data_IF_695952121865
#
_entry.id   IF_695952121865
#
_cell.length_a   1.000
_cell.length_b   1.000
_cell.length_c   1.000
_cell.angle_alpha   90.00
_cell.angle_beta   90.00
_cell.angle_gamma   90.00
#
_symmetry.space_group_name_H-M   'P 1'
#
loop_
_entity.id
_entity.type
_entity.pdbx_description
1 polymer ?
#
# COMPACT_ATOMS: atom_id res chain seq x y z
N UNK A 1 -5.81 47.55 15.82
CA UNK A 1 -5.04 47.13 13.94
C UNK A 1 -5.80 45.89 14.54
N UNK A 2 -7.05 45.78 13.49
CA UNK A 2 -7.98 44.31 13.54
C UNK A 2 -7.64 43.32 12.61
N UNK A 3 -8.10 42.24 12.92
CA UNK A 3 -7.70 40.97 12.25
C UNK A 3 -9.26 40.81 11.57
N UNK A 4 -8.81 40.18 10.29
CA UNK A 4 -10.27 39.88 9.59
C UNK A 4 -10.90 38.07 9.84
N UNK A 5 -11.83 38.71 10.28
CA UNK A 5 -12.43 37.08 10.40
C UNK A 5 -12.87 36.98 9.05
N UNK A 6 -12.40 35.22 9.07
CA UNK A 6 -12.80 34.65 8.15
C UNK A 6 -14.12 33.65 7.73
N UNK A 7 -14.52 33.96 6.70
CA UNK A 7 -16.08 33.83 5.77
C UNK A 7 -16.02 32.39 6.34
N UNK A 8 -16.99 31.98 6.61
CA UNK A 8 -17.48 30.47 6.29
C UNK A 8 -18.55 30.59 4.98
N UNK A 9 -17.84 29.69 4.05
CA UNK A 9 -18.72 29.72 2.80
C UNK A 9 -19.69 28.25 3.16
N UNK A 10 -20.81 28.17 3.14
CA UNK A 10 -21.86 27.15 3.25
C UNK A 10 -22.46 27.25 1.82
N UNK A 11 -21.89 25.68 0.98
CA UNK A 11 -22.44 25.49 -0.14
C UNK A 11 -24.15 25.29 0.51
N UNK A 12 -25.01 25.95 0.12
CA UNK A 12 -26.46 25.33 0.37
C UNK A 12 -26.99 24.36 -1.26
N UNK A 13 -27.00 23.11 -1.10
CA UNK A 13 -27.14 22.41 -2.27
C UNK A 13 -28.75 22.83 -2.77
N UNK A 14 -29.08 23.42 -3.30
CA UNK A 14 -30.70 23.28 -3.46
C UNK A 14 -30.65 22.17 -4.79
N UNK A 15 -32.08 21.20 -4.20
CA UNK A 15 -32.47 20.31 -4.79
C UNK A 15 -33.65 21.26 -5.62
N UNK A 16 -33.49 21.10 -6.80
CA UNK A 16 -34.72 21.99 -7.95
C UNK A 16 -35.91 20.83 -8.27
N UNK A 17 -36.73 20.90 -7.96
CA UNK A 17 -37.82 20.52 -8.60
C UNK A 17 -37.87 19.79 -9.66
N UNK A 18 -37.79 18.45 -9.78
CA UNK A 18 -38.40 17.52 -11.11
C UNK A 18 -40.13 17.56 -11.50
N UNK A 19 -40.14 18.16 -12.55
CA UNK A 19 -41.43 18.11 -12.78
C UNK A 19 -42.05 17.03 -12.82
N UNK A 20 -43.57 16.58 -12.60
CA UNK A 20 -44.12 15.74 -12.83
C UNK A 20 -44.90 16.19 -13.87
N UNK A 21 -44.43 14.99 -14.95
CA UNK A 21 -45.25 14.71 -16.64
C UNK A 21 -46.07 13.40 -16.58
N UNK A 22 -46.91 13.28 -16.72
CA UNK A 22 -47.59 12.36 -16.82
C UNK A 22 -47.18 10.96 -17.20
N UNK A 23 -47.94 9.83 -16.96
CA UNK A 23 -47.69 8.58 -16.99
C UNK A 23 -48.67 7.92 -16.97
N UNK A 24 -49.68 7.47 -17.21
CA UNK A 24 -50.60 6.71 -17.44
C UNK A 24 -50.54 5.34 -16.84
N UNK A 25 -51.20 4.59 -15.88
CA UNK A 25 -51.09 3.31 -15.07
C UNK A 25 -51.03 1.95 -16.45
N UNK A 26 -49.98 1.37 -15.66
CA UNK A 26 -49.97 0.73 -16.96
C UNK A 26 -50.82 -1.13 -15.90
N UNK A 27 -52.01 -1.22 -16.57
CA UNK A 27 -52.33 -2.49 -16.07
C UNK A 27 -51.44 -3.83 -16.67
N UNK A 28 -50.88 -4.30 -15.27
CA UNK A 28 -50.21 -5.64 -15.01
C UNK A 28 -50.15 -5.89 -13.56
N UNK A 29 -51.60 -6.15 -13.07
CA UNK A 29 -51.59 -6.56 -11.94
C UNK A 29 -52.34 -8.51 -11.86
N UNK A 30 -53.49 -8.32 -12.76
CA UNK A 30 -53.78 -8.98 -13.07
C UNK A 30 -53.65 -10.79 -13.84
N UNK A 31 -52.42 -11.11 -13.96
CA UNK A 31 -51.93 -12.19 -14.66
C UNK A 31 -51.56 -13.18 -13.67
N UNK A 32 -50.83 -13.00 -12.40
CA UNK A 32 -50.13 -13.69 -11.49
C UNK A 32 -50.98 -14.11 -10.53
N UNK A 33 -52.62 -14.08 -10.07
CA UNK A 33 -53.35 -14.50 -9.38
C UNK A 33 -53.71 -15.71 -10.26
N UNK A 34 -54.29 -15.61 -11.22
CA UNK A 34 -54.96 -17.30 -12.37
C UNK A 34 -53.50 -18.24 -12.38
N UNK A 35 -52.48 -18.06 -12.34
CA UNK A 35 -51.55 -19.43 -12.14
C UNK A 35 -51.14 -19.94 -11.59
N UNK A 36 -51.53 -19.47 -10.26
CA UNK A 36 -51.63 -20.06 -8.68
C UNK A 36 -53.22 -20.88 -8.48
N UNK A 37 -53.75 -20.63 -9.25
CA UNK A 37 -55.26 -21.19 -9.23
C UNK A 37 -55.40 -22.44 -9.78
N UNK A 38 -55.05 -22.03 -11.28
CA UNK A 38 -54.92 -22.93 -11.85
C UNK A 38 -53.88 -24.05 -11.70
N UNK A 39 -53.26 -23.81 -10.78
CA UNK A 39 -51.86 -24.63 -10.02
C UNK A 39 -52.61 -25.76 -8.97
N UNK A 40 -53.26 -25.01 -8.50
CA UNK A 40 -54.07 -25.49 -7.09
C UNK A 40 -55.05 -26.44 -7.66
N UNK A 41 -56.14 -26.47 -8.44
CA UNK A 41 -57.00 -27.23 -8.96
C UNK A 41 -56.58 -28.38 -9.88
N UNK A 42 -55.49 -28.93 -10.06
CA UNK A 42 -54.83 -29.94 -10.59
C UNK A 42 -55.50 -31.42 -9.87
N UNK A 43 -56.19 -31.88 -9.77
CA UNK A 43 -56.67 -32.80 -9.74
C UNK A 43 -56.11 -34.05 -8.82
N UNK A 44 -56.32 -34.77 -7.89
CA UNK A 44 -55.98 -35.72 -7.28
C UNK A 44 -55.60 -36.92 -8.22
N UNK A 45 -54.47 -37.65 -8.56
CA UNK A 45 -54.34 -38.53 -8.73
C UNK A 45 -53.28 -39.52 -7.88
N UNK A 46 -53.50 -40.61 -7.33
CA UNK A 46 -52.70 -41.72 -6.88
C UNK A 46 -51.23 -41.24 -6.21
N UNK A 47 -51.01 -41.43 -5.42
CA UNK A 47 -49.40 -42.12 -4.43
C UNK A 47 -48.77 -43.06 -4.74
N UNK A 48 -47.11 -42.03 -4.85
CA UNK A 48 -46.06 -42.76 -5.09
C UNK A 48 -45.65 -42.05 -4.68
N UNK A 49 -43.95 -42.67 -4.37
CA UNK A 49 -43.28 -42.02 -2.61
C UNK A 49 -42.67 -40.73 -3.61
N UNK A 50 -42.59 -39.31 -3.72
CA UNK A 50 -42.22 -38.76 -4.03
C UNK A 50 -40.20 -38.58 -3.74
N UNK A 51 -39.71 -38.81 -4.56
CA UNK A 51 -38.50 -39.09 -4.68
C UNK A 51 -37.95 -37.59 -4.36
N UNK A 52 -37.07 -36.68 -3.35
CA UNK A 52 -36.64 -35.46 -3.00
C UNK A 52 -35.74 -35.36 -4.39
N UNK A 53 -36.57 -34.21 -4.77
CA UNK A 53 -36.04 -33.47 -6.25
C UNK A 53 -34.41 -32.80 -6.36
N UNK A 54 -33.64 -33.17 -6.93
CA UNK A 54 -32.46 -33.03 -6.93
C UNK A 54 -32.06 -31.66 -6.77
N UNK A 55 -32.81 -30.68 -7.38
CA UNK A 55 -32.50 -29.23 -7.01
C UNK A 55 -32.25 -28.70 -5.76
N UNK A 56 -32.24 -29.09 -5.28
CA UNK A 56 -31.82 -28.90 -3.40
C UNK A 56 -30.44 -28.53 -3.42
N UNK A 57 -29.90 -29.54 -4.14
CA UNK A 57 -28.07 -29.94 -3.60
C UNK A 57 -27.64 -29.25 -4.78
N UNK A 58 -27.48 -28.66 -5.77
CA UNK A 58 -27.40 -28.29 -6.57
C UNK A 58 -27.15 -26.67 -6.59
N UNK A 59 -28.37 -25.98 -6.19
CA UNK A 59 -28.50 -24.86 -5.43
C UNK A 59 -27.20 -24.63 -4.64
N UNK A 60 -27.28 -25.57 -3.30
CA UNK A 60 -26.51 -25.27 -2.02
C UNK A 60 -25.34 -25.28 -2.46
N UNK A 61 -24.60 -26.38 -3.70
CA UNK A 61 -23.22 -26.59 -4.61
C UNK A 61 -22.83 -25.16 -5.00
N UNK A 62 -24.13 -24.47 -5.84
CA UNK A 62 -23.52 -23.65 -6.54
C UNK A 62 -23.25 -22.57 -5.47
N UNK A 63 -24.01 -22.16 -4.69
CA UNK A 63 -24.04 -20.97 -3.52
C UNK A 63 -22.67 -20.98 -2.87
N UNK A 64 -22.39 -22.18 -2.82
CA UNK A 64 -20.85 -22.89 -1.82
C UNK A 64 -19.90 -22.71 -2.76
N UNK A 65 -19.94 -22.49 -3.93
CA UNK A 65 -19.32 -22.20 -5.19
C UNK A 65 -18.23 -20.59 -5.09
N UNK A 66 -19.29 -20.14 -5.41
CA UNK A 66 -19.41 -18.75 -4.87
C UNK A 66 -18.97 -18.09 -4.16
N UNK A 67 -18.88 -18.52 -2.99
CA UNK A 67 -18.27 -17.73 -1.43
C UNK A 67 -16.78 -18.13 -1.16
N UNK A 68 -16.13 -19.00 -2.14
CA UNK A 68 -15.22 -19.58 -2.13
C UNK A 68 -14.27 -18.53 -2.38
N UNK A 69 -12.90 -18.40 -1.19
CA UNK A 69 -11.96 -17.20 -1.38
C UNK A 69 -10.92 -17.88 -2.68
N UNK A 70 -10.98 -17.61 -3.41
CA UNK A 70 -9.52 -18.42 -4.79
C UNK A 70 -8.43 -17.76 -3.82
N UNK A 71 -7.80 -17.31 -3.25
CA UNK A 71 -6.77 -16.77 -2.72
C UNK A 71 -6.79 -17.43 -1.56
N UNK A 72 -6.63 -17.99 -0.95
CA UNK A 72 -6.06 -18.72 0.68
C UNK A 72 -4.65 -18.04 0.72
N UNK A 73 -4.57 -17.80 1.62
CA UNK A 73 -2.94 -17.31 2.24
C UNK A 73 -2.77 -17.60 3.56
N UNK A 74 -3.77 -18.50 4.12
CA UNK A 74 -3.47 -18.85 5.81
C UNK A 74 -2.42 -20.27 5.78
N UNK A 75 -1.61 -19.72 6.68
CA UNK A 75 -0.28 -20.55 6.99
C UNK A 75 0.61 -20.59 5.92
N UNK A 76 0.63 -19.66 5.20
CA UNK A 76 1.54 -19.58 4.03
C UNK A 76 2.63 -18.44 3.98
N UNK A 77 3.78 -19.17 3.47
CA UNK A 77 5.02 -17.78 2.95
C UNK A 77 4.85 -17.22 1.59
N UNK A 78 5.00 -15.64 1.75
CA UNK A 78 4.85 -14.70 0.87
C UNK A 78 6.08 -14.25 0.74
N UNK A 79 6.81 -14.27 -0.67
CA UNK A 79 8.02 -13.53 -1.05
C UNK A 79 7.80 -12.34 -2.04
N UNK A 80 8.14 -11.39 -1.69
CA UNK A 80 7.37 -9.89 -2.52
C UNK A 80 9.09 -9.27 -2.75
N UNK A 81 9.57 -9.43 -3.74
CA UNK A 81 10.60 -8.53 -4.57
C UNK A 81 9.60 -7.72 -5.46
N UNK A 82 10.68 -5.88 -4.88
CA UNK A 82 10.10 -5.04 -5.66
C UNK A 82 10.96 -3.95 -6.02
N UNK A 83 10.45 -2.93 -6.41
CA UNK A 83 11.40 -1.77 -6.97
C UNK A 83 10.51 -0.66 -6.11
N UNK A 84 11.50 0.42 -5.45
CA UNK A 84 11.43 1.31 -4.82
C UNK A 84 11.57 3.16 -5.15
N UNK A 85 10.82 3.69 -5.34
CA UNK A 85 11.23 4.96 -5.54
C UNK A 85 10.44 6.16 -4.51
N UNK A 86 11.58 7.01 -4.25
CA UNK A 86 11.45 7.82 -3.21
C UNK A 86 10.55 9.13 -4.17
N UNK A 87 9.68 9.81 -3.45
CA UNK A 87 8.61 10.64 -4.34
C UNK A 87 8.86 11.78 -3.56
N UNK A 88 8.90 12.39 -1.66
CA UNK A 88 9.23 13.31 -1.50
C UNK A 88 10.36 14.35 -1.06
N UNK A 89 11.66 13.34 -1.75
CA UNK A 89 12.92 13.71 -1.56
C UNK A 89 13.27 14.99 -2.86
N UNK A 90 13.17 16.40 -2.77
CA UNK A 90 13.51 17.34 -3.66
C UNK A 90 14.85 17.30 -4.29
N UNK A 91 15.89 16.96 -3.72
CA UNK A 91 17.14 16.98 -3.69
C UNK A 91 17.88 15.93 -4.30
N UNK A 92 17.91 14.61 -3.46
CA UNK A 92 18.26 13.44 -4.44
C UNK A 92 17.31 12.14 -4.58
N UNK A 93 17.22 11.58 -5.67
CA UNK A 93 16.91 10.38 -6.02
C UNK A 93 17.06 9.20 -5.68
N UNK A 94 16.58 8.53 -4.34
CA UNK A 94 16.56 7.60 -3.85
C UNK A 94 15.82 6.09 -4.82
N UNK A 95 16.68 5.59 -5.81
CA UNK A 95 15.81 4.35 -6.06
C UNK A 95 15.92 3.07 -5.54
N UNK A 96 15.80 2.06 -5.00
CA UNK A 96 15.68 0.57 -4.08
C UNK A 96 15.36 -0.43 -4.98
N UNK A 97 16.16 -1.48 -4.49
CA UNK A 97 15.31 -3.06 -4.52
C UNK A 97 14.72 -3.79 -3.02
N UNK A 98 13.88 -3.55 -3.15
CA UNK A 98 13.19 -4.30 -1.99
C UNK A 98 12.94 -5.80 -2.09
N UNK A 99 12.98 -6.55 -0.92
CA UNK A 99 12.50 -7.85 -0.56
C UNK A 99 11.63 -7.91 0.37
N UNK A 100 10.42 -8.48 0.50
CA UNK A 100 9.59 -8.65 1.73
C UNK A 100 9.64 -10.34 1.43
N UNK A 101 9.27 -10.76 2.95
CA UNK A 101 9.13 -12.04 3.12
C UNK A 101 8.54 -11.81 4.81
N UNK A 102 7.19 -12.42 4.22
CA UNK A 102 5.66 -12.39 5.20
C UNK A 102 5.52 -13.81 5.69
N UNK A 103 4.90 -13.98 6.44
CA UNK A 103 4.29 -15.41 7.12
C UNK A 103 2.94 -14.93 7.77
N UNK A 104 1.82 -15.87 6.74
CA UNK A 104 0.11 -15.07 6.67
C UNK A 104 -0.11 -16.24 7.97
N UNK A 105 -0.48 -15.75 9.36
CA UNK A 105 -1.03 -16.17 10.03
C UNK A 105 -2.80 -16.64 10.15
N UNK A 106 -3.70 -15.32 9.50
CA UNK A 106 -4.74 -16.18 8.76
C UNK A 106 -4.82 -15.03 7.49
N UNK A 107 -5.87 -14.96 6.75
CA UNK A 107 -6.11 -14.99 5.66
C UNK A 107 -6.17 -12.94 5.25
N UNK A 108 -6.30 -12.45 6.11
CA UNK A 108 -6.30 -11.39 6.63
C UNK A 108 -4.53 -10.37 7.51
N UNK A 109 -4.09 -11.34 8.17
CA UNK A 109 -2.86 -10.92 9.30
C UNK A 109 -1.68 -11.33 8.58
N UNK A 110 -0.43 -10.95 8.48
CA UNK A 110 0.69 -11.46 8.26
C UNK A 110 1.73 -10.78 9.20
N UNK A 111 2.66 -11.32 9.59
CA UNK A 111 4.06 -11.04 9.75
C UNK A 111 5.46 -10.93 9.12
N UNK A 112 6.17 -10.16 8.88
CA UNK A 112 7.11 -10.09 7.97
C UNK A 112 8.28 -9.23 7.92
N UNK A 113 9.18 -9.40 7.21
CA UNK A 113 10.93 -8.61 6.97
C UNK A 113 10.55 -8.04 5.94
N UNK A 114 10.48 -6.51 5.92
CA UNK A 114 11.16 -6.39 4.97
C UNK A 114 12.84 -5.91 4.53
N UNK A 115 13.28 -5.94 3.95
CA UNK A 115 14.39 -4.80 3.57
C UNK A 115 14.68 -4.46 2.18
N UNK A 116 15.26 -3.44 2.08
CA UNK A 116 15.22 -2.24 0.67
C UNK A 116 16.73 -2.42 0.65
N UNK A 117 17.37 -2.04 -0.49
CA UNK A 117 18.49 -1.87 -0.51
C UNK A 117 18.69 -0.40 -1.30
N UNK A 118 19.34 0.93 -1.31
CA UNK A 118 19.13 1.89 -2.27
C UNK A 118 20.91 2.26 -3.00
N UNK A 119 21.85 1.86 -1.86
CA UNK A 119 23.23 1.89 -2.71
C UNK A 119 23.27 1.03 -3.97
N UNK A 120 22.95 1.53 -4.83
CA UNK A 120 23.73 1.62 -6.06
C UNK A 120 25.12 1.26 -7.11
N UNK A 121 26.14 1.72 -5.73
CA UNK A 121 27.29 2.63 -6.35
C UNK A 121 27.73 3.65 -7.31
N UNK A 122 26.75 4.20 -7.03
CA UNK A 122 26.59 5.68 -7.70
C UNK A 122 26.61 6.68 -7.26
N UNK A 123 27.67 7.99 -7.61
CA UNK A 123 27.79 9.19 -7.08
C UNK A 123 26.33 9.48 -6.24
N UNK A 124 26.81 9.59 -5.09
CA UNK A 124 25.34 10.53 -4.58
C UNK A 124 24.81 11.81 -5.41
N UNK A 125 25.96 12.63 -6.11
CA UNK A 125 25.65 13.81 -6.84
C UNK A 125 25.30 13.80 -8.28
N UNK A 126 25.25 12.44 -8.61
CA UNK A 126 24.68 12.07 -10.20
C UNK A 126 23.36 11.63 -9.98
N UNK A 127 22.72 11.81 -8.69
CA UNK A 127 21.46 11.15 -8.47
C UNK A 127 20.66 12.25 -7.91
N UNK A 128 21.60 13.74 -8.19
CA UNK A 128 20.80 14.79 -7.95
C UNK A 128 20.09 15.33 -8.83
N UNK A 129 18.75 15.76 -8.10
CA UNK A 129 18.14 16.86 -8.84
C UNK A 129 19.03 18.33 -9.34
N UNK A 130 17.88 18.60 -10.84
CA UNK A 130 18.43 20.00 -10.92
C UNK A 130 18.20 21.00 -10.24
N UNK A 131 17.39 20.89 -9.15
CA UNK A 131 17.64 21.87 -7.93
C UNK A 131 18.48 21.86 -7.26
N UNK A 132 19.56 20.94 -6.72
CA UNK A 132 20.92 21.30 -6.21
C UNK A 132 21.81 22.52 -7.06
N UNK A 133 22.18 22.30 -8.29
CA UNK A 133 22.94 23.28 -9.14
C UNK A 133 22.30 24.44 -8.99
N UNK A 134 20.97 24.69 -9.33
CA UNK A 134 20.53 26.22 -9.09
C UNK A 134 20.34 26.79 -7.93
N UNK A 135 19.84 25.96 -6.89
CA UNK A 135 20.21 26.74 -5.13
C UNK A 135 21.82 27.02 -5.24
N UNK A 136 22.44 26.29 -5.58
CA UNK A 136 24.12 26.52 -5.44
C UNK A 136 24.35 27.49 -6.21
N UNK A 137 23.89 27.80 -7.92
CA UNK A 137 24.38 28.83 -8.49
C UNK A 137 23.49 30.16 -8.18
N UNK A 138 22.22 30.25 -8.09
CA UNK A 138 21.73 31.38 -7.73
C UNK A 138 21.83 32.13 -6.41
N UNK A 139 21.67 31.26 -5.48
CA UNK A 139 21.65 31.41 -4.15
C UNK A 139 22.96 31.66 -3.46
N UNK A 140 24.11 31.15 -4.19
CA UNK A 140 25.61 29.95 -3.03
C UNK A 140 25.26 29.74 -1.66
N UNK A 141 23.97 28.84 -1.54
CA UNK A 141 23.88 28.09 -0.54
C UNK A 141 24.00 26.37 -0.75
N UNK A 142 24.75 26.29 0.03
CA UNK A 142 24.99 24.37 0.42
C UNK A 142 23.49 23.84 1.24
N UNK A 143 23.34 22.96 0.51
CA UNK A 143 22.19 22.24 1.04
C UNK A 143 22.82 21.03 1.85
N UNK A 144 22.42 20.26 3.10
CA UNK A 144 22.82 19.37 3.81
C UNK A 144 21.53 18.33 3.31
N UNK A 145 22.54 17.34 2.97
CA UNK A 145 22.24 16.11 2.12
C UNK A 145 22.39 14.77 2.89
N UNK A 146 21.44 13.75 2.97
CA UNK A 146 21.59 12.74 3.67
C UNK A 146 21.66 11.65 2.31
N UNK A 147 22.34 10.72 2.30
CA UNK A 147 22.49 9.14 1.12
C UNK A 147 22.18 8.17 2.22
N UNK A 148 21.11 7.11 1.38
CA UNK A 148 20.72 5.92 1.98
C UNK A 148 21.47 4.63 1.60
N UNK A 149 21.65 3.81 2.37
CA UNK A 149 22.40 2.63 1.81
C UNK A 149 21.47 1.46 2.22
N UNK A 150 20.46 1.11 2.70
CA UNK A 150 19.76 0.05 3.31
C UNK A 150 19.09 0.61 4.12
N UNK A 151 17.93 0.01 4.30
CA UNK A 151 16.35 -0.49 5.26
C UNK A 151 16.22 -1.39 5.89
N UNK A 152 16.12 -1.94 7.20
CA UNK A 152 15.47 -3.15 7.46
C UNK A 152 13.82 -3.18 8.60
N UNK A 153 13.27 -3.62 8.10
CA UNK A 153 11.75 -3.66 9.49
C UNK A 153 11.13 -5.18 9.18
N UNK A 154 10.81 -5.01 10.51
CA UNK A 154 9.95 -6.04 11.05
C UNK A 154 8.08 -5.49 10.58
N UNK A 155 7.50 -5.99 10.12
CA UNK A 155 6.22 -5.52 9.66
C UNK A 155 4.97 -6.31 9.73
N UNK A 156 4.17 -5.68 10.68
CA UNK A 156 3.05 -6.50 10.78
C UNK A 156 1.92 -5.91 9.61
N UNK A 157 1.32 -6.93 8.57
CA UNK A 157 0.04 -6.49 7.27
C UNK A 157 -1.33 -6.62 7.73
N UNK A 158 -2.13 -6.04 7.39
CA UNK A 158 -3.38 -6.40 8.05
C UNK A 158 -4.17 -6.14 6.75
N UNK A 159 -5.19 -6.62 6.51
CA UNK A 159 -5.86 -6.74 5.11
C UNK A 159 -7.64 -6.29 5.55
N UNK A 160 -7.96 -5.23 5.30
CA UNK A 160 -8.83 -4.67 6.02
C UNK A 160 -10.26 -4.86 4.48
N UNK A 161 -9.90 -5.07 3.25
CA UNK A 161 -10.43 -4.80 1.69
C UNK A 161 -10.05 -5.93 1.28
N UNK A 162 -11.23 -6.73 0.32
CA UNK A 162 -11.04 -7.39 -0.69
C UNK A 162 -12.33 -7.36 -1.62
N UNK A 163 -11.59 -7.58 -2.90
CA UNK A 163 -12.77 -7.80 -4.15
C UNK A 163 -12.80 -8.57 -4.68
N UNK A 164 -13.25 -8.93 -5.94
CA UNK A 164 -13.37 -9.55 -7.32
C UNK A 164 -13.66 -8.56 -8.23
N UNK A 165 -13.48 -8.14 -9.18
CA UNK A 165 -13.84 -7.73 -10.34
C UNK A 165 -13.42 -8.52 -11.79
N UNK A 166 -14.48 -8.54 -13.11
CA UNK A 166 -14.34 -9.30 -14.10
C UNK A 166 -14.35 -8.44 -15.35
N UNK A 167 -12.73 -8.64 -15.98
CA UNK A 167 -12.57 -8.31 -17.34
C UNK A 167 -12.48 -9.14 -18.24
N UNK A 168 -13.63 -8.47 -19.38
CA UNK A 168 -13.76 -9.66 -20.16
C UNK A 168 -14.55 -10.77 -19.71
N UNK A 169 -13.53 -12.29 -20.06
CA UNK A 169 -13.83 -13.22 -19.54
C UNK A 169 -13.14 -13.65 -18.57
N UNK A 170 -12.17 -12.72 -17.77
CA UNK A 170 -11.48 -13.41 -16.66
C UNK A 170 -11.38 -12.47 -15.10
N UNK A 171 -12.07 -13.05 -14.15
CA UNK A 171 -12.04 -12.83 -12.91
C UNK A 171 -11.13 -12.30 -12.28
N UNK A 172 -10.20 -11.35 -11.45
CA UNK A 172 -9.11 -10.82 -11.07
C UNK A 172 -9.94 -10.66 -9.79
N UNK A 173 -8.96 -10.91 -8.56
CA UNK A 173 -9.09 -10.75 -7.26
C UNK A 173 -8.06 -9.59 -6.77
N UNK A 174 -8.86 -8.80 -6.01
CA UNK A 174 -8.07 -7.85 -5.19
C UNK A 174 -7.99 -7.68 -3.64
N UNK A 175 -6.99 -7.03 -3.43
CA UNK A 175 -6.77 -6.73 -1.39
C UNK A 175 -6.08 -5.79 -1.64
N UNK A 176 -6.92 -4.63 -0.71
CA UNK A 176 -6.36 -3.57 -0.12
C UNK A 176 -5.39 -3.69 1.18
N UNK A 177 -4.34 -3.23 1.62
CA UNK A 177 -4.02 -4.02 3.48
C UNK A 177 -3.02 -2.48 3.12
N UNK A 178 -2.68 -2.67 4.73
CA UNK A 178 -2.36 -1.96 5.62
C UNK A 178 -1.27 -2.51 5.92
N UNK A 179 0.23 -1.83 6.23
CA UNK A 179 1.40 -2.23 6.34
C UNK A 179 1.70 -1.12 7.96
N UNK A 180 2.80 -1.82 8.18
CA UNK A 180 3.07 -1.10 9.39
C UNK A 180 4.34 -1.66 10.33
N UNK A 181 5.59 -0.94 10.81
CA UNK A 181 6.59 -1.75 11.15
C UNK A 181 7.55 -0.78 12.04
N UNK A 182 7.98 -1.48 12.33
CA UNK A 182 9.55 -1.31 12.96
C UNK A 182 11.19 -1.59 12.67
N UNK A 183 12.54 -0.96 12.89
CA UNK A 183 12.98 -1.50 12.12
C UNK A 183 14.16 -0.64 12.14
N UNK A 184 15.21 -0.56 11.27
CA UNK A 184 16.12 0.45 11.13
C UNK A 184 16.68 0.92 9.39
N UNK A 185 17.00 1.94 9.67
CA UNK A 185 17.57 2.67 8.69
C UNK A 185 18.84 3.46 8.59
N UNK A 186 19.96 2.74 7.41
CA UNK A 186 21.40 3.62 7.24
C UNK A 186 21.25 4.44 6.40
N UNK A 187 22.16 5.36 6.58
CA UNK A 187 22.09 6.61 6.53
C UNK A 187 23.76 7.52 6.33
N UNK A 188 24.14 8.12 5.18
CA UNK A 188 25.26 8.69 5.55
C UNK A 188 25.11 10.42 4.94
N UNK A 189 25.66 11.40 5.67
CA UNK A 189 25.67 12.54 5.44
C UNK A 189 26.52 12.99 4.27
N UNK A 190 25.82 13.53 3.55
CA UNK A 190 27.38 14.06 2.18
C UNK A 190 28.08 15.33 2.63
N UNK A 191 29.22 15.31 2.60
CA UNK A 191 29.90 16.45 2.89
C UNK A 191 30.00 17.73 1.22
N UNK A 192 29.03 18.62 2.00
CA UNK A 192 28.46 19.60 1.50
C UNK A 192 29.11 21.13 1.08
N UNK A 193 29.52 20.92 2.72
CA UNK A 193 30.20 22.23 3.05
C UNK A 193 31.37 22.17 3.35
N UNK A 194 31.98 21.19 3.70
CA UNK A 194 33.82 21.41 3.86
C UNK A 194 34.13 19.99 2.95
N UNK A 195 34.16 19.64 2.00
CA UNK A 195 34.25 18.32 1.46
C UNK A 195 35.54 17.84 1.68
N UNK A 196 36.63 18.34 1.57
CA UNK A 196 38.53 18.38 1.72
C UNK A 196 38.82 18.15 2.97
N UNK A 197 37.87 18.11 3.97
CA UNK A 197 38.04 18.21 5.43
C UNK A 197 36.96 17.01 5.94
N UNK A 198 35.64 17.20 5.67
CA UNK A 198 34.75 16.18 6.33
C UNK A 198 34.49 14.77 5.51
N UNK A 199 34.26 13.91 6.62
CA UNK A 199 34.38 12.58 6.08
C UNK A 199 33.27 11.98 7.02
N UNK A 200 32.07 11.54 6.68
CA UNK A 200 30.98 10.97 7.82
C UNK A 200 31.15 9.58 7.29
N UNK A 201 30.60 8.77 8.39
CA UNK A 201 30.72 7.11 8.79
C UNK A 201 29.06 7.16 8.50
N UNK A 202 28.69 5.74 7.78
CA UNK A 202 27.42 5.19 7.90
C UNK A 202 27.07 5.60 9.30
N UNK A 203 25.59 5.97 9.57
CA UNK A 203 25.34 6.08 10.79
C UNK A 203 23.34 4.85 10.63
N UNK A 204 23.50 4.35 11.88
CA UNK A 204 22.62 3.43 11.69
C UNK A 204 21.08 4.14 12.56
N UNK A 205 20.31 4.29 12.04
CA UNK A 205 19.10 4.85 12.98
C UNK A 205 17.97 4.21 13.35
N UNK A 206 16.63 4.13 14.26
CA UNK A 206 16.30 3.11 14.63
C UNK A 206 14.79 3.56 13.29
N UNK A 207 14.15 2.82 12.55
CA UNK A 207 13.18 3.62 11.59
C UNK A 207 11.90 2.89 11.70
N UNK A 208 10.83 3.73 11.99
CA UNK A 208 9.29 3.38 11.67
C UNK A 208 8.81 3.49 10.48
N UNK A 209 7.62 2.65 9.85
CA UNK A 209 7.10 2.49 8.25
C UNK A 209 5.57 2.86 8.52
N UNK A 210 5.10 2.98 8.37
CA UNK A 210 3.70 2.66 7.69
C UNK A 210 3.48 3.20 6.12
N UNK A 211 2.10 2.16 5.63
CA UNK A 211 1.75 2.35 4.46
C UNK A 211 0.55 1.91 3.91
N UNK A 212 0.15 2.00 2.85
CA UNK A 212 -0.93 1.17 2.01
C UNK A 212 -0.89 1.05 0.89
N UNK A 213 -0.96 -0.64 0.34
CA UNK A 213 -0.66 -0.85 -1.09
C UNK A 213 -2.05 -1.68 -1.20
N UNK A 214 -2.62 -1.82 -2.95
CA UNK A 214 -3.22 -2.40 -3.33
C UNK A 214 -2.41 -4.06 -4.21
N UNK A 215 -3.03 -5.15 -3.93
CA UNK A 215 -2.72 -5.96 -4.86
C UNK A 215 -3.38 -6.89 -5.80
N UNK A 216 -3.10 -7.18 -6.90
CA UNK A 216 -3.65 -7.91 -7.22
C UNK A 216 -3.62 -9.35 -7.83
N UNK A 217 -4.35 -10.17 -8.05
CA UNK A 217 -4.05 -11.70 -7.72
C UNK A 217 -4.31 -11.88 -9.41
N UNK A 218 -2.92 -12.31 -9.94
CA UNK A 218 -3.33 -13.07 -11.65
C UNK A 218 -3.15 -14.56 -11.57
N UNK A 219 -2.64 -14.87 -10.60
CA UNK A 219 -2.96 -16.68 -10.34
C UNK A 219 -2.94 -16.91 -8.13
N UNK A 220 -3.36 -17.87 -8.28
CA UNK A 220 -3.39 -18.56 -6.97
C UNK A 220 -1.91 -18.32 -6.02
N UNK A 221 -1.31 -17.96 -6.83
CA UNK A 221 0.20 -17.98 -6.02
C UNK A 221 1.11 -16.91 -6.32
N UNK A 222 0.86 -16.16 -7.55
CA UNK A 222 1.46 -14.83 -8.17
C UNK A 222 0.28 -13.93 -8.10
N UNK A 223 1.15 -12.63 -7.75
CA UNK A 223 0.44 -11.37 -7.49
C UNK A 223 0.88 -10.28 -8.12
N UNK A 224 0.71 -9.24 -8.54
CA UNK A 224 1.51 -7.79 -8.42
C UNK A 224 0.69 -6.72 -7.26
N UNK A 225 1.72 -6.57 -7.06
CA UNK A 225 1.57 -5.04 -5.91
C UNK A 225 1.74 -3.97 -6.01
N UNK A 226 1.25 -2.64 -5.88
CA UNK A 226 1.58 -1.57 -5.65
C UNK A 226 1.73 -1.09 -4.00
N UNK A 227 2.22 -0.02 -3.84
CA UNK A 227 2.28 0.43 -2.18
C UNK A 227 2.86 1.47 -2.09
N UNK A 228 2.45 2.27 -1.56
CA UNK A 228 2.81 3.70 -0.24
C UNK A 228 3.10 3.13 0.61
N UNK A 229 4.39 3.97 0.90
CA UNK A 229 4.84 3.49 2.56
C UNK A 229 5.43 4.75 2.89
N UNK A 230 5.50 5.21 4.20
CA UNK A 230 6.10 6.65 4.34
C UNK A 230 7.28 5.85 5.29
N UNK A 231 8.25 6.21 5.65
CA UNK A 231 9.53 5.48 6.08
C UNK A 231 9.92 6.98 7.02
N UNK A 232 9.91 6.93 8.59
CA UNK A 232 10.67 7.72 9.36
C UNK A 232 11.45 7.58 10.70
N UNK A 233 12.33 8.41 10.45
CA UNK A 233 13.35 8.03 11.32
C UNK A 233 13.99 9.84 11.93
N UNK A 234 14.90 9.58 13.11
CA UNK A 234 15.91 10.66 13.60
C UNK A 234 16.97 10.86 12.67
N UNK A 235 17.17 11.90 11.89
CA UNK A 235 18.73 11.47 11.76
C UNK A 235 19.22 13.13 11.72
N UNK A 236 21.03 12.97 11.76
CA UNK A 236 21.60 14.04 11.96
C UNK A 236 22.08 14.70 10.76
N UNK A 237 22.23 16.09 10.28
CA UNK A 237 22.67 16.72 8.92
C UNK A 237 24.22 17.18 9.05
N UNK A 238 24.83 17.43 8.30
CA UNK A 238 25.97 18.34 7.50
C UNK A 238 25.77 19.43 8.65
N UNK A 239 26.45 20.04 9.96
CA UNK A 239 26.71 21.32 10.46
C UNK A 239 26.99 22.73 8.97
N UNK A 240 25.82 23.03 8.85
CA UNK A 240 26.23 24.35 8.08
C UNK A 240 27.31 25.87 8.46
N UNK A 241 27.48 25.85 9.71
CA UNK A 241 28.52 26.43 10.34
C UNK A 241 29.75 25.76 10.10
N UNK A 242 31.25 26.52 9.78
CA UNK A 242 32.61 25.82 9.91
C UNK A 242 32.66 26.36 11.58
N UNK A 243 33.54 25.52 11.62
CA UNK A 243 34.08 25.80 13.42
C UNK A 243 35.40 26.73 13.01
N UNK A 244 36.07 27.53 13.22
CA UNK A 244 36.72 28.67 13.65
C UNK A 244 38.15 27.31 14.01
N UNK A 245 39.33 27.67 12.79
CA UNK A 245 41.12 27.87 13.67
C UNK A 245 40.80 25.90 13.65
N UNK A 246 41.54 25.62 14.23
CA UNK A 246 41.98 24.18 14.76
C UNK A 246 40.49 23.08 14.78
N UNK A 247 39.48 23.88 15.40
CA UNK A 247 38.21 22.75 15.58
C UNK A 247 37.02 22.52 14.27
N UNK A 248 38.02 23.19 13.44
CA UNK A 248 37.38 23.00 11.77
C UNK A 248 37.67 21.10 11.28
N UNK A 249 38.81 20.61 11.90
CA UNK A 249 39.27 19.20 11.82
C UNK A 249 38.71 18.44 12.86
N UNK A 250 38.02 18.81 14.08
CA UNK A 250 37.19 18.07 15.13
C UNK A 250 36.11 17.74 14.57
N UNK A 251 35.81 16.15 14.39
CA UNK A 251 34.64 15.46 13.94
C UNK A 251 33.13 15.90 14.61
N UNK A 252 34.04 16.02 15.85
CA UNK A 252 32.56 16.20 16.87
C UNK A 252 31.78 17.61 16.47
N UNK A 253 32.21 18.84 15.93
CA UNK A 253 31.51 19.89 15.46
C UNK A 253 31.21 20.15 13.80
N UNK A 254 31.48 19.00 13.11
CA UNK A 254 30.98 18.09 11.99
C UNK A 254 29.07 17.94 11.42
N UNK A 255 28.51 17.95 12.57
CA UNK A 255 26.99 17.21 12.70
C UNK A 255 26.23 18.40 13.14
N UNK A 256 25.25 18.40 12.99
CA UNK A 256 24.15 19.05 14.34
C UNK A 256 24.30 18.46 15.08
N UNK A 257 24.10 19.13 16.17
CA UNK A 257 24.14 18.94 17.62
C UNK A 257 22.32 18.23 17.66
N UNK A 258 21.32 18.43 17.33
CA UNK A 258 20.15 17.80 17.39
C UNK A 258 19.85 17.30 16.27
N UNK A 259 19.68 15.70 16.31
CA UNK A 259 18.94 15.20 15.54
C UNK A 259 17.56 15.73 15.16
N UNK A 260 17.35 15.52 13.82
CA UNK A 260 15.97 16.04 13.09
C UNK A 260 15.04 15.02 12.37
N UNK A 261 14.01 15.06 12.87
CA UNK A 261 13.23 13.63 12.74
C UNK A 261 12.64 13.82 10.69
N UNK A 262 12.87 12.61 9.97
CA UNK A 262 12.93 12.77 8.45
C UNK A 262 11.76 11.91 8.42
N UNK A 263 10.68 12.27 7.51
CA UNK A 263 9.94 11.62 7.25
C UNK A 263 10.03 11.47 5.46
N UNK A 264 10.23 10.23 4.64
CA UNK A 264 10.33 10.03 3.35
C UNK A 264 9.07 9.15 2.87
N UNK A 265 8.19 9.36 1.93
CA UNK A 265 7.76 8.71 1.31
C UNK A 265 7.92 8.14 -0.24
N UNK A 266 7.92 7.00 -0.07
CA UNK A 266 8.08 6.08 -1.15
C UNK A 266 6.60 5.27 -2.31
N UNK A 267 7.01 5.01 -3.05
CA UNK A 267 5.89 4.02 -4.18
C UNK A 267 6.92 2.69 -4.29
N UNK A 268 6.54 1.71 -3.82
CA UNK A 268 6.70 0.38 -4.33
C UNK A 268 6.23 -0.06 -5.48
N UNK A 269 6.43 -0.99 -6.65
CA UNK A 269 5.65 -1.73 -7.23
C UNK A 269 6.61 -3.52 -7.57
N UNK A 270 5.71 -4.31 -7.63
CA UNK A 270 6.59 -5.43 -7.29
C UNK A 270 5.52 -6.76 -7.68
N UNK A 271 6.04 -7.48 -7.51
CA UNK A 271 5.35 -9.16 -7.42
C UNK A 271 5.70 -9.86 -6.49
N UNK A 272 4.45 -10.53 -6.22
CA UNK A 272 4.24 -11.48 -4.43
C UNK A 272 4.80 -13.13 -5.09
N UNK A 273 4.54 -13.99 -4.38
CA UNK A 273 5.03 -15.16 -4.47
C UNK A 273 4.63 -16.13 -3.58
N UNK A 274 3.62 -17.14 -3.59
CA UNK A 274 2.94 -17.53 -2.46
C UNK A 274 3.72 -19.21 -2.23
N UNK A 275 4.07 -19.49 -0.89
CA UNK A 275 4.49 -20.79 -0.86
C UNK A 275 3.77 -21.38 0.08
N UNK A 276 3.57 -22.91 0.28
CA UNK A 276 3.59 -24.11 -0.94
C UNK A 276 2.35 -23.23 -1.72
N UNK A 277 2.90 -23.96 -2.99
CA UNK A 277 2.07 -23.74 -4.18
C UNK A 277 0.85 -24.72 -3.87
N UNK A 278 0.80 -25.81 -3.90
CA UNK A 278 -0.42 -26.65 -3.68
C UNK A 278 -0.79 -26.47 -2.39
N UNK A 279 -1.73 -26.38 -2.31
CA UNK A 279 -2.44 -26.22 -0.43
C UNK A 279 -4.10 -26.77 -0.78
N UNK A 280 -4.02 -27.48 -0.09
CA UNK A 280 -5.51 -28.36 0.14
C UNK A 280 -5.76 -27.92 1.47
N UNK A 281 -7.11 -26.81 1.27
CA UNK A 281 -7.71 -26.37 2.35
C UNK A 281 -8.67 -27.31 2.69
N UNK A 282 -8.64 -27.92 4.13
CA UNK A 282 -9.78 -28.63 4.83
C UNK A 282 -10.36 -27.66 5.62
N UNK A 283 -11.57 -27.88 5.21
CA UNK A 283 -12.69 -27.13 5.54
C UNK A 283 -12.92 -27.66 7.65
N UNK A 284 -12.88 -27.13 8.68
CA UNK A 284 -12.52 -27.49 10.08
C UNK A 284 -14.07 -27.96 9.99
N UNK A 285 -13.95 -29.24 10.73
CA UNK A 285 -15.17 -30.50 11.04
C UNK A 285 -15.65 -29.51 12.16
#
# INVERSE_FOLDING_TARGET
MAFPTAAQAQMEFSLDEVDEEDSEPAEESESQGDLFEELAAGDGAEGGPAEPAPQREEIAEEIYAVQQIYALRLKRFELAPSVAFTLNDPYLKHYGLGLAMNYWFTNVLALGLNFNWYDWGTNPFERGTSIIPRIQNQFRLGVPLNDWQMGMWVNFTYVPFYGKFKVRKKIFQWDAYLIGGVGFMRTQPIPVFDPEVRSFDWQTNVAFNVGAGLRIFLTRYWTFFTEFRAYMWPDQFENVQRAPGPGRFDPSTWLQSDSTFVANTSIQLGFTFFFPIKFEYRLPK
#
